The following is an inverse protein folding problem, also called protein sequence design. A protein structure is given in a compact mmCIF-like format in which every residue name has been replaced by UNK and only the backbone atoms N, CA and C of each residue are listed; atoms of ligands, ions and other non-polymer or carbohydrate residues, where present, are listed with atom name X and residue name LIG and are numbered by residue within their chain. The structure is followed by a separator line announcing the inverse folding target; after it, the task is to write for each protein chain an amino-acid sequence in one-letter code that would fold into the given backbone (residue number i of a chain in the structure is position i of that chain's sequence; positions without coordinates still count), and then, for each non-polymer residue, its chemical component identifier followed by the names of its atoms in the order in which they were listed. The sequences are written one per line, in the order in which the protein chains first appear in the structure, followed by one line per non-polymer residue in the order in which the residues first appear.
data_IF_103692192283
#
_entry.id   IF_103692192283
#
_cell.length_a   1.000
_cell.length_b   1.000
_cell.length_c   1.000
_cell.angle_alpha   90.00
_cell.angle_beta   90.00
_cell.angle_gamma   90.00
#
_symmetry.space_group_name_H-M   'P 1'
#
loop_
_entity.id
_entity.type
_entity.pdbx_description
1 polymer ?
#
# COMPACT_ATOMS: atom_id res chain seq x y z
N UNK A 1 69.92 20.93 -11.43
CA UNK A 1 69.18 20.33 -11.15
C UNK A 1 68.07 20.14 -9.06
N UNK A 2 66.97 20.73 -9.72
CA UNK A 2 66.64 20.80 -8.26
C UNK A 2 65.40 19.75 -7.26
N UNK A 3 66.67 19.13 -6.41
CA UNK A 3 66.52 18.13 -5.86
C UNK A 3 64.97 18.34 -4.63
N UNK A 4 64.20 17.35 -5.54
CA UNK A 4 62.93 17.11 -4.85
C UNK A 4 63.07 16.70 -2.97
N UNK A 5 62.41 17.44 -2.11
CA UNK A 5 62.35 16.94 -0.49
C UNK A 5 61.87 15.69 -0.67
N UNK A 6 62.23 14.35 -0.47
CA UNK A 6 61.17 13.44 -0.11
C UNK A 6 61.36 13.07 1.52
N UNK A 7 60.24 14.09 1.62
CA UNK A 7 59.94 14.54 3.69
C UNK A 7 58.81 13.20 3.89
N UNK A 8 59.17 12.12 4.11
CA UNK A 8 58.35 11.03 3.92
C UNK A 8 57.20 11.18 4.87
N UNK A 9 55.85 10.72 4.65
CA UNK A 9 55.00 10.94 5.04
C UNK A 9 54.71 10.35 6.92
N UNK A 10 54.73 11.29 7.86
CA UNK A 10 54.79 11.18 9.06
C UNK A 10 53.91 9.57 9.34
N UNK A 11 54.03 8.38 10.32
CA UNK A 11 53.08 7.65 10.95
C UNK A 11 52.22 8.04 11.15
N UNK A 12 52.42 9.17 12.17
CA UNK A 12 51.22 9.66 12.94
C UNK A 12 50.16 9.74 11.48
N UNK A 13 50.13 10.94 10.32
CA UNK A 13 49.49 11.24 9.45
C UNK A 13 48.85 9.96 9.03
N UNK A 14 49.97 8.95 8.45
CA UNK A 14 49.00 7.59 7.75
C UNK A 14 48.10 7.07 8.89
N UNK A 15 48.00 7.47 10.02
CA UNK A 15 47.05 6.61 11.21
C UNK A 15 45.88 7.35 10.98
N UNK A 16 46.44 8.55 11.69
CA UNK A 16 44.96 9.92 10.98
C UNK A 16 44.35 9.41 10.04
N UNK A 17 45.15 9.73 8.75
CA UNK A 17 43.95 9.15 7.83
C UNK A 17 43.31 7.97 7.36
N UNK A 18 43.84 6.58 8.50
CA UNK A 18 43.13 5.69 7.94
C UNK A 18 42.04 5.59 9.24
N UNK A 19 42.16 6.41 10.61
CA UNK A 19 41.31 6.98 11.28
C UNK A 19 39.95 7.47 10.84
N UNK A 20 40.32 8.78 10.46
CA UNK A 20 39.04 9.22 9.59
C UNK A 20 38.30 8.79 8.14
N UNK A 21 39.33 7.61 7.21
CA UNK A 21 38.62 6.85 6.70
C UNK A 21 37.89 5.73 7.42
N UNK A 22 37.57 5.37 8.38
CA UNK A 22 37.39 4.24 9.42
C UNK A 22 35.96 5.19 9.77
N UNK A 23 35.79 6.23 9.98
CA UNK A 23 34.43 6.98 10.86
C UNK A 23 34.04 7.52 9.30
N UNK A 24 34.59 7.93 8.52
CA UNK A 24 33.66 8.27 7.42
C UNK A 24 32.90 6.31 6.71
N UNK A 25 33.87 5.80 6.45
CA UNK A 25 33.03 4.28 6.42
C UNK A 25 31.82 4.11 7.38
N UNK A 26 32.31 3.83 8.74
CA UNK A 26 31.13 3.85 9.41
C UNK A 26 29.91 5.00 9.19
N UNK A 27 30.23 5.97 9.18
CA UNK A 27 28.91 7.06 9.00
C UNK A 27 27.77 6.77 7.77
N UNK A 28 28.56 6.25 7.04
CA UNK A 28 27.96 5.92 5.81
C UNK A 28 27.24 4.46 5.79
N UNK A 29 27.70 3.50 6.25
CA UNK A 29 26.93 2.01 6.51
C UNK A 29 25.82 2.30 7.77
N UNK A 30 25.95 3.58 8.60
CA UNK A 30 25.15 3.43 9.57
C UNK A 30 23.72 4.52 8.81
N UNK A 31 23.69 4.74 7.56
CA UNK A 31 22.80 5.34 6.70
C UNK A 31 21.76 4.83 6.09
N UNK A 32 20.59 4.57 7.16
CA UNK A 32 19.09 4.09 6.28
C UNK A 32 19.27 3.56 4.53
N UNK A 33 19.89 4.21 3.91
CA UNK A 33 19.25 4.16 2.57
C UNK A 33 20.33 3.05 1.85
N UNK A 34 21.89 2.90 2.52
CA UNK A 34 22.62 1.90 2.51
C UNK A 34 22.23 0.20 2.93
N UNK A 35 21.88 0.53 3.95
CA UNK A 35 21.37 -0.84 4.82
C UNK A 35 19.92 -1.54 3.92
N UNK A 36 19.28 -0.25 3.36
CA UNK A 36 18.20 -1.01 2.21
C UNK A 36 18.66 -1.24 1.31
N UNK A 37 19.65 -0.72 0.92
CA UNK A 37 20.17 -1.19 -1.02
C UNK A 37 20.82 -2.58 -0.72
N UNK A 38 21.61 -2.67 0.65
CA UNK A 38 22.41 -4.13 0.66
C UNK A 38 21.94 -5.00 0.76
N UNK A 39 20.43 -4.83 2.03
CA UNK A 39 19.59 -5.88 2.43
C UNK A 39 18.83 -6.32 1.26
N UNK A 40 18.16 -5.36 0.22
CA UNK A 40 17.21 -5.47 -1.22
C UNK A 40 18.34 -6.36 -1.91
N UNK A 41 19.42 -6.27 -2.37
CA UNK A 41 20.42 -7.01 -3.26
C UNK A 41 20.62 -8.18 -2.58
N UNK A 42 21.26 -8.40 -1.39
CA UNK A 42 21.86 -9.34 -0.93
C UNK A 42 20.73 -10.80 -0.17
N UNK A 43 19.32 -9.73 0.29
CA UNK A 43 18.39 -11.04 0.59
C UNK A 43 17.04 -10.49 -0.13
N UNK A 44 16.74 -10.80 -1.75
CA UNK A 44 15.65 -10.38 -2.22
C UNK A 44 14.49 -11.20 -1.86
N UNK A 45 13.26 -9.67 -1.37
CA UNK A 45 12.46 -10.60 -0.68
C UNK A 45 11.82 -11.75 -1.85
N UNK A 46 11.44 -12.42 -0.65
CA UNK A 46 10.56 -13.54 -1.45
C UNK A 46 9.58 -12.59 -2.49
N UNK A 47 8.77 -13.65 -3.54
CA UNK A 47 7.80 -13.43 -3.64
C UNK A 47 6.58 -13.51 -2.96
N UNK A 48 6.53 -13.85 -2.32
CA UNK A 48 5.24 -14.15 -1.01
C UNK A 48 5.17 -13.17 -0.39
N UNK A 49 5.92 -12.41 0.19
CA UNK A 49 6.29 -11.27 0.87
C UNK A 49 6.09 -9.63 0.09
N UNK A 50 6.78 -9.84 -0.81
CA UNK A 50 6.61 -8.86 -2.05
C UNK A 50 4.65 -8.59 -1.83
N UNK A 51 4.25 -9.73 -2.19
CA UNK A 51 2.65 -9.65 -1.74
C UNK A 51 2.20 -9.16 -0.57
N UNK A 52 2.26 -7.69 0.20
CA UNK A 52 1.76 -7.57 0.96
C UNK A 52 0.89 -8.09 1.31
N UNK A 53 0.22 -8.18 2.78
CA UNK A 53 -1.14 -8.95 3.09
C UNK A 53 -2.09 -8.67 2.13
N UNK A 54 -2.44 -9.61 1.79
CA UNK A 54 -4.01 -9.31 0.87
C UNK A 54 -4.74 -10.11 1.42
N UNK A 55 -5.54 -8.98 2.57
CA UNK A 55 -6.81 -9.54 2.33
C UNK A 55 -7.21 -10.32 1.43
N UNK A 56 -8.01 -11.57 1.28
CA UNK A 56 -8.86 -12.44 0.62
C UNK A 56 -10.36 -11.43 0.36
N UNK A 57 -10.09 -10.20 0.77
CA UNK A 57 -11.19 -9.03 0.52
C UNK A 57 -11.78 -9.23 -0.79
N UNK A 58 -13.47 -9.11 -1.01
CA UNK A 58 -14.30 -8.91 -1.95
C UNK A 58 -14.99 -8.43 -1.67
N UNK A 59 -15.43 -7.52 -2.83
CA UNK A 59 -16.67 -6.81 -2.73
C UNK A 59 -17.74 -7.50 -4.10
N UNK A 60 -19.10 -7.23 -3.17
CA UNK A 60 -20.16 -7.82 -4.16
C UNK A 60 -21.35 -6.80 -4.16
N UNK A 61 -22.16 -6.89 -4.64
CA UNK A 61 -23.83 -5.96 -4.81
C UNK A 61 -24.81 -6.51 -5.08
N UNK A 62 -25.55 -6.31 -4.04
CA UNK A 62 -26.87 -7.11 -3.79
C UNK A 62 -27.72 -6.21 -4.01
N UNK A 63 -28.95 -6.66 -4.49
CA UNK A 63 -30.41 -5.92 -4.26
C UNK A 63 -31.65 -7.17 -4.06
N UNK A 64 -32.14 -6.68 -3.06
CA UNK A 64 -33.46 -7.73 -2.38
C UNK A 64 -32.66 -8.88 -2.13
N UNK A 65 -31.29 -9.69 -1.56
CA UNK A 65 -30.86 -10.44 -1.60
C UNK A 65 -30.17 -11.57 -2.67
N UNK A 66 -30.61 -10.49 -3.45
CA UNK A 66 -29.70 -11.17 -5.16
C UNK A 66 -28.30 -10.55 -5.11
N UNK A 67 -27.77 -11.22 -6.04
CA UNK A 67 -26.25 -10.64 -6.47
C UNK A 67 -26.94 -10.08 -7.72
N UNK A 68 -25.92 -8.95 -7.58
CA UNK A 68 -26.62 -7.69 -9.11
C UNK A 68 -25.21 -7.26 -9.84
N UNK A 69 -25.33 -7.35 -10.84
CA UNK A 69 -24.11 -6.52 -11.55
C UNK A 69 -24.74 -5.17 -12.62
N UNK A 70 -26.10 -5.34 -12.31
CA UNK A 70 -26.57 -4.16 -13.41
C UNK A 70 -28.11 -4.07 -12.57
N UNK A 71 -27.78 -2.66 -12.34
CA UNK A 71 -29.64 -2.26 -12.03
C UNK A 71 -30.06 -1.03 -12.89
N UNK A 72 -31.64 -0.28 -12.45
CA UNK A 72 -31.50 0.68 -13.02
C UNK A 72 -31.33 1.35 -12.28
N UNK A 73 -31.11 3.11 -13.10
CA UNK A 73 -30.60 4.44 -11.96
C UNK A 73 -31.10 4.42 -10.98
N UNK A 74 -30.90 5.36 -9.91
CA UNK A 74 -31.54 5.42 -8.41
C UNK A 74 -31.71 4.37 -7.41
N UNK A 75 -31.48 2.76 -8.30
CA UNK A 75 -31.85 1.76 -7.55
C UNK A 75 -31.41 1.90 -6.08
N UNK A 76 -31.87 1.36 -4.88
CA UNK A 76 -31.62 0.80 -3.73
C UNK A 76 -30.45 -0.65 -3.80
N UNK A 77 -29.42 -0.51 -3.76
CA UNK A 77 -28.24 -1.38 -3.49
C UNK A 77 -27.60 -2.14 -2.17
N UNK A 78 -26.66 -3.19 -1.75
CA UNK A 78 -26.26 -3.31 -0.83
C UNK A 78 -24.43 -3.86 -0.99
N UNK A 79 -23.67 -3.00 -1.02
CA UNK A 79 -22.18 -3.23 -1.31
C UNK A 79 -21.37 -4.39 0.36
N UNK A 80 -21.85 -5.47 0.12
CA UNK A 80 -21.20 -6.04 0.72
C UNK A 80 -19.79 -6.75 0.37
N UNK A 81 -18.91 -6.24 1.56
CA UNK A 81 -17.62 -6.99 1.82
C UNK A 81 -17.62 -8.52 2.22
N UNK A 82 -16.35 -9.16 2.36
CA UNK A 82 -15.95 -10.32 2.85
C UNK A 82 -14.25 -10.86 2.71
N UNK A 83 -13.89 -11.47 3.76
CA UNK A 83 -12.24 -11.81 3.46
C UNK A 83 -11.74 -10.47 4.19
N UNK A 84 -12.21 -9.31 4.87
CA UNK A 84 -11.46 -8.38 5.60
C UNK A 84 -11.29 -9.12 6.67
N UNK A 85 -9.85 -8.06 7.45
CA UNK A 85 -9.28 -8.25 8.59
C UNK A 85 -10.32 -8.15 9.81
N UNK A 86 -11.00 -9.19 11.02
CA UNK A 86 -11.96 -8.74 11.99
C UNK A 86 -11.49 -7.46 12.75
N UNK A 87 -12.53 -6.68 12.46
CA UNK A 87 -12.43 -5.46 13.05
C UNK A 87 -11.82 -4.71 12.56
N UNK A 88 -11.19 -4.35 11.08
CA UNK A 88 -10.64 -3.64 10.59
C UNK A 88 -11.48 -2.43 9.92
N UNK A 89 -11.22 -1.32 10.10
CA UNK A 89 -11.64 -0.16 9.62
C UNK A 89 -11.51 0.21 7.60
N UNK A 90 -12.28 -0.15 6.90
CA UNK A 90 -12.62 0.35 5.37
C UNK A 90 -12.66 1.33 4.97
N UNK A 91 -12.05 1.94 3.77
CA UNK A 91 -13.14 3.38 3.24
C UNK A 91 -14.05 2.96 1.86
N UNK A 92 -15.33 2.80 1.97
CA UNK A 92 -15.99 2.34 1.00
C UNK A 92 -16.52 3.29 0.02
N UNK A 93 -16.49 3.39 -0.76
CA UNK A 93 -17.56 4.11 -2.16
C UNK A 93 -17.35 3.94 -3.72
N UNK A 94 -17.67 5.09 -4.31
CA UNK A 94 -16.74 4.79 -5.96
C UNK A 94 -15.70 4.91 -6.01
N UNK A 95 -15.43 4.76 -6.99
CA UNK A 95 -13.91 4.75 -7.32
C UNK A 95 -13.59 6.53 -8.21
N UNK A 96 -12.61 6.76 -7.45
CA UNK A 96 -12.55 8.52 -8.44
C UNK A 96 -13.23 9.60 -7.84
N UNK A 97 -14.47 9.24 -6.86
CA UNK A 97 -15.40 9.94 -5.84
C UNK A 97 -14.52 10.46 -4.74
N UNK A 98 -15.00 11.52 -4.17
CA UNK A 98 -14.90 12.20 -2.99
C UNK A 98 -16.04 11.86 -2.40
N UNK A 99 -15.65 11.58 -0.77
CA UNK A 99 -16.71 11.13 0.27
C UNK A 99 -17.03 9.54 0.59
N UNK A 100 -15.74 8.58 0.45
CA UNK A 100 -15.50 7.19 0.94
C UNK A 100 -16.11 7.61 2.46
N UNK A 101 -16.98 6.00 2.53
CA UNK A 101 -17.87 6.48 3.63
C UNK A 101 -16.51 5.04 4.98
N UNK A 102 -16.24 5.37 5.69
CA UNK A 102 -15.56 4.31 6.68
C UNK A 102 -16.81 3.37 7.31
N UNK A 103 -16.34 2.06 6.98
CA UNK A 103 -16.76 0.94 7.43
C UNK A 103 -15.92 -0.62 8.19
N UNK A 104 -16.44 -0.43 9.50
CA UNK A 104 -15.77 -1.38 10.25
C UNK A 104 -16.23 -2.91 9.99
N UNK A 105 -15.32 -3.39 9.54
CA UNK A 105 -15.65 -5.21 9.18
C UNK A 105 -15.75 -5.94 10.84
N UNK A 106 -16.85 -6.70 10.87
CA UNK A 106 -17.24 -7.17 11.96
C UNK A 106 -16.34 -8.17 12.32
N UNK A 107 -16.81 -9.70 13.12
CA UNK A 107 -16.21 -10.91 13.58
C UNK A 107 -15.50 -11.62 13.42
N UNK A 108 -16.29 -11.67 11.87
CA UNK A 108 -16.14 -12.81 10.66
C UNK A 108 -15.60 -11.86 9.50
N UNK A 109 -15.16 -11.20 9.71
CA UNK A 109 -14.44 -10.57 8.62
C UNK A 109 -15.23 -9.74 6.97
N UNK A 110 -16.40 -9.51 7.78
CA UNK A 110 -18.18 -9.00 7.35
C UNK A 110 -18.36 -7.53 7.10
N UNK A 111 -18.79 -7.41 6.25
CA UNK A 111 -19.96 -6.06 6.34
C UNK A 111 -20.87 -5.74 4.91
N UNK A 112 -21.81 -4.59 5.54
CA UNK A 112 -22.80 -4.74 4.89
C UNK A 112 -23.34 -3.24 4.68
N UNK A 113 -23.21 -2.52 3.52
CA UNK A 113 -23.14 -0.67 3.67
C UNK A 113 -24.56 -0.32 2.10
N UNK A 114 -25.45 0.01 2.74
CA UNK A 114 -26.96 0.36 2.08
C UNK A 114 -26.30 1.66 1.35
N UNK A 115 -26.21 1.60 -0.21
CA UNK A 115 -26.14 2.38 -1.59
C UNK A 115 -27.28 2.65 -2.26
N UNK A 116 -27.29 3.87 -3.05
CA UNK A 116 -28.03 4.68 -3.66
C UNK A 116 -27.13 3.81 -5.42
N UNK A 117 -27.51 3.56 -6.16
CA UNK A 117 -27.06 3.56 -7.63
C UNK A 117 -27.20 4.92 -8.23
N UNK A 118 -26.32 5.09 -8.65
CA UNK A 118 -25.93 6.69 -9.68
C UNK A 118 -27.41 6.73 -10.58
N UNK A 119 -27.57 8.04 -10.59
CA UNK A 119 -28.65 8.27 -11.89
C UNK A 119 -28.26 8.29 -13.13
N UNK A 120 -26.91 8.08 -13.50
CA UNK A 120 -26.14 8.26 -15.10
C UNK A 120 -26.18 6.77 -15.21
N UNK A 121 -26.83 6.56 -16.31
CA UNK A 121 -26.46 5.39 -17.19
C UNK A 121 -24.73 5.56 -17.36
N UNK A 122 -24.13 4.04 -16.84
CA UNK A 122 -22.94 3.82 -16.96
C UNK A 122 -22.39 2.58 -16.17
N UNK A 123 -20.92 2.30 -16.50
CA UNK A 123 -19.67 1.57 -15.53
C UNK A 123 -19.91 2.31 -14.20
N UNK A 124 -19.82 1.46 -13.32
CA UNK A 124 -19.30 2.11 -12.15
C UNK A 124 -18.53 1.28 -11.24
N UNK A 125 -17.55 1.56 -10.77
CA UNK A 125 -16.68 0.98 -10.04
C UNK A 125 -16.75 0.91 -8.59
N UNK A 126 -17.17 0.12 -7.72
CA UNK A 126 -17.16 0.60 -5.72
C UNK A 126 -15.62 -0.01 -5.52
N UNK A 127 -15.20 0.83 -4.74
CA UNK A 127 -13.92 0.35 -4.45
C UNK A 127 -13.78 0.08 -2.35
N UNK A 128 -13.34 -0.91 -2.23
CA UNK A 128 -13.38 -0.50 -0.24
C UNK A 128 -11.53 -0.14 -0.34
N UNK A 129 -11.00 0.87 0.29
CA UNK A 129 -9.43 1.16 0.63
C UNK A 129 -9.12 1.28 2.05
N UNK A 130 -7.82 0.80 2.27
CA UNK A 130 -7.15 0.55 4.29
C UNK A 130 -6.15 1.20 4.17
N UNK A 131 -5.95 2.10 4.83
CA UNK A 131 -4.52 2.77 5.10
C UNK A 131 -3.98 1.58 5.76
N UNK A 132 -2.80 1.72 5.01
CA UNK A 132 -1.46 0.13 5.20
C UNK A 132 -0.30 0.95 5.06
N UNK A 133 1.05 0.92 5.86
CA UNK A 133 2.19 1.00 5.53
C UNK A 133 2.41 2.62 5.25
N UNK A 134 1.56 3.27 5.79
CA UNK A 134 1.34 4.90 5.57
C UNK A 134 0.87 5.41 3.82
N UNK A 135 0.06 4.21 3.34
CA UNK A 135 -0.52 4.42 1.86
C UNK A 135 -2.04 3.74 1.96
N UNK A 136 -2.88 4.71 0.73
CA UNK A 136 -4.19 4.28 0.53
C UNK A 136 -3.92 2.96 -0.12
N UNK A 137 -4.59 1.63 0.31
CA UNK A 137 -4.24 0.72 -0.79
C UNK A 137 -5.82 0.21 -0.93
N UNK A 138 -5.97 -0.30 -2.43
CA UNK A 138 -7.22 -0.47 -2.77
C UNK A 138 -7.15 -2.23 -1.88
N UNK A 139 -8.25 -2.78 -1.44
CA UNK A 139 -8.29 -3.50 -0.38
C UNK A 139 -9.53 -4.80 -1.75
N UNK A 140 -10.22 -4.37 -2.53
CA UNK A 140 -11.06 -5.31 -3.23
C UNK A 140 -11.60 -3.76 -3.47
N UNK A 141 -12.51 -4.41 -4.88
CA UNK A 141 -13.50 -3.69 -6.24
C UNK A 141 -14.53 -4.56 -6.41
N UNK A 142 -15.15 -4.06 -7.41
CA UNK A 142 -16.39 -3.90 -7.97
C UNK A 142 -17.08 -3.98 -8.70
N UNK A 143 -17.62 -3.85 -10.21
CA UNK A 143 -18.40 -3.41 -11.27
C UNK A 143 -19.78 -3.21 -11.23
N UNK A 144 -20.91 -2.57 -11.27
CA UNK A 144 -21.82 -1.93 -11.17
C UNK A 144 -22.72 -1.33 -12.72
N UNK A 145 -22.96 -1.60 -13.79
CA UNK A 145 -23.33 -1.20 -15.03
C UNK A 145 -25.21 -0.71 -14.39
N UNK A 146 -25.17 0.63 -14.64
CA UNK A 146 -26.33 1.28 -14.49
C UNK A 146 -27.43 1.15 -16.07
N UNK A 147 -28.05 0.79 -16.27
CA UNK A 147 -29.20 0.85 -17.90
C UNK A 147 -30.24 1.05 -17.32
N UNK A 148 -30.38 1.93 -18.87
CA UNK A 148 -32.03 2.45 -18.37
C UNK A 148 -32.81 1.56 -19.23
#
# INVERSE_FOLDING_TARGET
MPKLNQSGVSPLLVILLAAIGLIVYLLIANMSPFNDRLNSALYPKPAAEARGPRSNASLSLWQNDTLVTSVAPGSTIELRGTGFNRGETVYVGLAGYFGLTPVTADSTGNFSLPQIAPQLPGTYNYVSLAYRRKTWTIMASTSLTVTQ
#
